data_IF_101195583065
#
_entry.id   IF_101195583065
#
_cell.length_a   1.000
_cell.length_b   1.000
_cell.length_c   1.000
_cell.angle_alpha   90.00
_cell.angle_beta   90.00
_cell.angle_gamma   90.00
#
_symmetry.space_group_name_H-M   'P 1'
#
loop_
_entity.id
_entity.type
_entity.pdbx_description
1 polymer ?
#
# COMPACT_ATOMS: atom_id res chain seq x y z
N UNK A 1 -0.26 7.75 10.58
CA UNK A 1 0.42 6.85 9.48
C UNK A 1 -0.22 7.39 8.47
N UNK A 2 1.19 7.62 7.33
CA UNK A 2 0.41 8.22 6.07
C UNK A 2 0.03 7.16 4.96
N UNK A 3 -1.31 7.61 4.98
CA UNK A 3 -1.81 6.74 3.90
C UNK A 3 -1.36 6.39 2.61
N UNK A 4 -0.48 5.62 2.05
CA UNK A 4 0.16 5.36 0.75
C UNK A 4 -0.78 5.03 0.08
N UNK A 5 -0.71 5.85 -1.06
CA UNK A 5 -2.07 5.85 -2.26
C UNK A 5 -1.16 6.07 -3.75
N UNK A 6 -1.82 5.14 -4.57
CA UNK A 6 -1.25 5.44 -6.37
C UNK A 6 -1.82 6.40 -6.50
N UNK A 7 -0.58 7.35 -7.49
CA UNK A 7 -0.51 8.54 -7.93
C UNK A 7 -1.90 8.95 -8.75
N UNK A 8 -2.34 8.05 -9.23
CA UNK A 8 -3.52 8.40 -9.79
C UNK A 8 -5.12 8.41 -8.90
N UNK A 9 -4.75 8.14 -7.60
CA UNK A 9 -5.83 7.81 -6.67
C UNK A 9 -6.48 9.46 -6.52
N UNK A 10 -8.04 9.80 -6.92
CA UNK A 10 -8.72 11.32 -7.25
C UNK A 10 -9.29 11.07 -5.77
N UNK A 11 -10.06 9.75 -5.27
CA UNK A 11 -10.80 10.14 -4.02
C UNK A 11 -9.89 9.36 -2.90
N UNK A 12 -9.39 11.17 -2.26
CA UNK A 12 -8.35 10.70 -1.34
C UNK A 12 -9.29 10.91 0.56
N UNK A 13 -8.75 11.05 1.64
CA UNK A 13 -8.94 10.82 3.13
C UNK A 13 -9.70 12.04 3.13
N UNK A 14 -9.25 12.68 2.87
CA UNK A 14 -9.80 14.31 2.54
C UNK A 14 -11.15 14.85 2.39
N UNK A 15 -10.78 14.15 0.69
CA UNK A 15 -12.48 14.34 -0.17
C UNK A 15 -13.69 13.26 0.43
N UNK A 16 -12.92 12.14 1.19
CA UNK A 16 -13.94 11.35 1.32
C UNK A 16 -14.69 11.98 2.75
N UNK A 17 -13.41 12.45 3.55
CA UNK A 17 -14.13 13.13 4.78
C UNK A 17 -15.09 14.46 4.94
N UNK A 18 -14.59 14.97 3.50
CA UNK A 18 -15.79 15.98 3.21
C UNK A 18 -17.29 15.84 2.76
N UNK A 19 -17.03 14.48 2.08
CA UNK A 19 -18.70 13.63 1.50
C UNK A 19 -19.12 13.47 2.85
N UNK A 20 -18.62 12.64 3.62
CA UNK A 20 -19.13 12.44 5.14
C UNK A 20 -20.08 13.34 5.64
N UNK A 21 -18.85 14.67 6.05
CA UNK A 21 -19.30 15.93 6.99
C UNK A 21 -20.40 16.44 6.11
N UNK A 22 -20.52 16.78 5.12
CA UNK A 22 -21.46 17.27 4.12
C UNK A 22 -23.09 17.14 4.23
N UNK A 23 -24.09 17.78 4.10
CA UNK A 23 -25.43 17.63 4.12
C UNK A 23 -25.85 17.67 2.98
N UNK A 24 -25.40 18.35 1.55
CA UNK A 24 -25.55 18.72 0.59
C UNK A 24 -25.89 17.52 -0.65
N UNK A 25 -26.52 18.14 -1.60
CA UNK A 25 -26.92 17.20 -2.80
C UNK A 25 -25.90 16.48 -2.96
N UNK A 26 -26.08 15.11 -3.79
CA UNK A 26 -24.98 14.17 -4.27
C UNK A 26 -24.53 14.92 -5.64
N UNK A 27 -25.13 15.55 -6.56
CA UNK A 27 -25.17 16.36 -7.50
C UNK A 27 -24.15 17.82 -7.15
N UNK A 28 -24.20 17.76 -6.26
CA UNK A 28 -23.31 19.08 -5.54
C UNK A 28 -22.41 19.09 -5.85
N UNK A 29 -22.14 17.82 -4.75
CA UNK A 29 -20.80 17.14 -4.05
C UNK A 29 -20.25 16.60 -5.27
N UNK A 30 -20.61 15.93 -6.14
CA UNK A 30 -20.15 15.44 -7.72
C UNK A 30 -19.51 16.76 -8.26
N UNK A 31 -20.06 17.60 -8.76
CA UNK A 31 -19.47 19.00 -9.50
C UNK A 31 -18.14 19.50 -8.52
N UNK A 32 -18.33 19.93 -7.52
CA UNK A 32 -17.53 20.30 -6.67
C UNK A 32 -16.29 19.61 -6.84
N UNK A 33 -16.30 18.47 -6.99
CA UNK A 33 -14.95 17.17 -6.49
C UNK A 33 -14.78 16.63 -7.84
N UNK A 34 -15.75 16.86 -8.96
CA UNK A 34 -15.40 16.23 -10.05
C UNK A 34 -15.17 14.69 -10.15
N UNK A 35 -16.54 14.37 -9.48
CA UNK A 35 -16.31 12.66 -8.60
C UNK A 35 -17.62 12.19 -9.39
N UNK A 36 -17.66 11.20 -10.03
CA UNK A 36 -18.76 10.43 -10.20
C UNK A 36 -19.56 10.08 -8.89
N UNK A 37 -20.95 10.46 -9.48
CA UNK A 37 -22.35 10.61 -8.22
C UNK A 37 -22.10 9.09 -7.35
N UNK A 38 -22.36 8.20 -8.45
CA UNK A 38 -22.30 6.79 -7.73
C UNK A 38 -21.39 6.74 -6.55
N UNK A 39 -20.01 7.15 -6.62
CA UNK A 39 -18.82 7.35 -6.02
C UNK A 39 -19.06 7.92 -4.37
N UNK A 40 -19.96 9.18 -4.58
CA UNK A 40 -20.43 9.93 -3.83
C UNK A 40 -21.26 9.33 -2.84
N UNK A 41 -22.03 8.23 -3.27
CA UNK A 41 -23.62 7.98 -2.72
C UNK A 41 -22.71 6.91 -1.66
N UNK A 42 -22.00 5.91 -2.53
CA UNK A 42 -21.20 5.01 -1.87
C UNK A 42 -20.48 5.46 -0.63
N UNK A 43 -20.29 6.55 -0.75
CA UNK A 43 -19.00 7.14 0.42
C UNK A 43 -20.10 7.35 1.20
N UNK A 44 -21.11 8.01 0.91
CA UNK A 44 -21.92 8.43 2.31
C UNK A 44 -22.74 7.78 2.88
N UNK A 45 -22.57 6.73 2.34
CA UNK A 45 -23.67 5.44 2.70
C UNK A 45 -22.58 4.73 3.89
N UNK A 46 -21.00 4.56 3.84
CA UNK A 46 -20.46 4.11 4.51
C UNK A 46 -20.15 4.57 6.18
N UNK A 47 -19.63 3.50 7.34
CA UNK A 47 -19.75 4.01 7.93
C UNK A 47 -18.68 5.07 8.23
N UNK A 48 -16.83 4.23 7.79
CA UNK A 48 -16.03 4.82 8.31
C UNK A 48 -15.01 5.27 6.73
N UNK A 49 -14.38 6.42 7.14
CA UNK A 49 -13.66 7.16 5.54
C UNK A 49 -11.99 5.95 5.55
N UNK A 50 -12.38 5.26 6.43
CA UNK A 50 -10.37 4.89 5.69
C UNK A 50 -10.60 3.36 6.05
N UNK A 51 -9.39 3.02 4.82
CA UNK A 51 -9.19 2.08 4.01
C UNK A 51 -9.18 1.08 4.66
N UNK A 52 -9.93 0.09 4.83
CA UNK A 52 -9.85 -1.06 5.37
C UNK A 52 -8.46 -2.08 4.62
N UNK A 53 -8.15 -2.89 5.33
CA UNK A 53 -7.36 -3.95 4.72
C UNK A 53 -8.10 -4.65 3.57
N UNK A 54 -7.57 -4.73 2.15
CA UNK A 54 -8.26 -5.72 1.67
C UNK A 54 -7.89 -6.93 1.41
N UNK A 55 -8.79 -8.25 1.94
CA UNK A 55 -8.05 -9.33 1.99
C UNK A 55 -8.05 -9.78 2.95
N UNK A 56 -8.41 -11.87 3.50
CA UNK A 56 -8.33 -12.25 4.49
C UNK A 56 -8.05 -11.71 5.49
N UNK A 57 -8.61 -11.72 6.99
CA UNK A 57 -8.54 -10.74 7.82
C UNK A 57 -7.40 -11.46 8.89
N UNK A 58 -7.00 -13.20 8.65
CA UNK A 58 -6.00 -14.03 8.42
C UNK A 58 -5.45 -14.35 7.02
N UNK A 59 -4.40 -13.71 6.85
CA UNK A 59 -3.47 -14.39 5.47
C UNK A 59 -2.80 -15.69 5.98
N UNK A 60 -3.33 -16.69 6.06
CA UNK A 60 -2.81 -18.01 5.97
C UNK A 60 -3.22 -19.11 4.43
N UNK A 61 -1.82 -19.90 4.33
CA UNK A 61 -2.13 -20.49 3.26
C UNK A 61 -3.19 -21.54 3.57
N UNK A 62 -4.12 -22.20 2.58
CA UNK A 62 -5.16 -23.05 2.43
C UNK A 62 -4.33 -24.59 2.31
N UNK A 63 -3.29 -24.68 1.81
CA UNK A 63 -2.46 -26.12 1.97
C UNK A 63 -1.34 -26.28 2.83
N UNK A 64 -0.84 -25.23 3.24
CA UNK A 64 0.29 -25.66 4.10
C UNK A 64 -0.02 -25.79 5.42
N UNK A 65 0.30 -26.86 6.56
CA UNK A 65 0.29 -26.60 7.96
C UNK A 65 0.92 -25.34 8.62
N UNK A 66 0.44 -25.05 9.93
CA UNK A 66 1.02 -23.74 10.40
C UNK A 66 2.48 -23.59 10.55
N UNK A 67 2.75 -25.42 10.85
CA UNK A 67 4.23 -25.24 11.19
C UNK A 67 5.43 -25.23 9.92
N UNK A 68 4.20 -26.04 8.67
CA UNK A 68 5.40 -25.30 7.51
C UNK A 68 5.13 -23.82 7.19
N UNK A 69 4.47 -23.13 7.16
CA UNK A 69 3.97 -21.87 7.27
C UNK A 69 4.93 -20.62 7.98
N UNK A 70 5.06 -21.63 8.86
CA UNK A 70 6.20 -20.75 10.16
C UNK A 70 7.56 -21.01 9.48
N UNK A 71 7.70 -22.46 9.09
CA UNK A 71 9.41 -22.73 8.91
C UNK A 71 10.01 -21.78 7.43
N UNK A 72 8.83 -21.83 6.34
CA UNK A 72 9.09 -20.89 5.21
C UNK A 72 9.17 -19.48 5.33
N UNK A 73 8.27 -18.31 6.65
CA UNK A 73 8.44 -17.46 6.73
C UNK A 73 9.58 -17.12 7.46
N UNK A 74 9.95 -17.93 8.76
CA UNK A 74 11.08 -17.81 8.84
C UNK A 74 12.11 -17.46 8.02
N UNK A 75 12.61 -18.91 7.22
CA UNK A 75 13.38 -19.00 6.51
C UNK A 75 13.31 -17.91 4.79
N UNK A 76 12.53 -17.27 4.52
CA UNK A 76 12.41 -16.11 3.71
C UNK A 76 12.64 -14.77 4.74
N UNK A 77 12.57 -14.74 5.95
CA UNK A 77 12.82 -13.49 6.48
C UNK A 77 14.52 -13.48 6.94
N UNK A 78 15.09 -14.95 7.09
CA UNK A 78 16.56 -15.17 6.99
C UNK A 78 17.38 -14.44 5.85
N UNK A 79 16.96 -15.23 4.42
CA UNK A 79 17.46 -15.30 3.21
C UNK A 79 17.41 -13.57 2.41
N UNK A 80 16.33 -13.28 3.23
CA UNK A 80 16.25 -11.69 2.44
C UNK A 80 17.21 -10.74 3.17
N UNK A 81 17.77 -11.14 4.66
CA UNK A 81 18.53 -10.49 5.17
C UNK A 81 19.79 -10.69 4.73
N UNK A 82 20.30 -12.03 4.45
CA UNK A 82 21.32 -11.94 3.42
C UNK A 82 21.65 -11.73 2.57
N UNK A 83 20.04 -11.26 2.01
CA UNK A 83 20.36 -11.02 0.32
C UNK A 83 19.82 -9.50 0.10
N UNK A 84 19.47 -8.64 1.23
CA UNK A 84 19.66 -7.06 1.40
C UNK A 84 21.23 -6.94 1.90
N UNK A 85 21.93 -7.57 2.65
CA UNK A 85 23.31 -7.42 2.93
C UNK A 85 24.12 -7.37 1.97
N UNK A 86 23.92 -8.37 1.04
CA UNK A 86 24.72 -8.95 -0.10
C UNK A 86 24.72 -8.05 -1.00
N UNK A 87 23.43 -6.75 -1.31
CA UNK A 87 23.27 -6.11 -2.30
C UNK A 87 23.48 -5.44 -1.96
N UNK A 88 23.62 -4.64 -0.79
CA UNK A 88 24.20 -3.38 0.35
C UNK A 88 25.54 -3.65 -0.28
N UNK A 89 26.01 -4.66 0.02
CA UNK A 89 28.07 -4.64 -0.03
C UNK A 89 27.73 -4.59 -1.70
N UNK A 90 27.35 -5.41 -2.46
CA UNK A 90 27.78 -5.23 -4.15
C UNK A 90 27.32 -3.59 -3.88
N UNK A 91 26.53 -2.87 -3.97
CA UNK A 91 25.89 -1.62 -4.25
C UNK A 91 27.32 -0.44 -3.64
N UNK A 92 28.05 -1.19 -2.30
CA UNK A 92 29.01 -0.57 -1.80
C UNK A 92 30.23 -0.73 -2.30
N UNK A 93 30.28 -2.06 -2.95
CA UNK A 93 31.24 -2.54 -3.81
C UNK A 93 31.39 -1.24 -5.11
N UNK A 94 30.62 -1.05 -5.56
CA UNK A 94 30.39 -0.55 -6.67
C UNK A 94 30.54 1.07 -6.65
N UNK A 95 30.30 1.47 -5.36
CA UNK A 95 30.64 2.68 -5.05
C UNK A 95 31.99 3.13 -4.59
N UNK A 96 32.86 1.61 -4.06
CA UNK A 96 33.67 2.27 -3.79
C UNK A 96 35.28 1.80 -4.19
N UNK A 97 35.03 0.99 -5.67
CA UNK A 97 35.86 0.71 -6.72
C UNK A 97 36.41 2.37 -7.83
N UNK A 98 37.02 2.54 -7.52
CA UNK A 98 37.90 3.76 -8.19
C UNK A 98 38.09 2.85 -9.67
N UNK A 99 37.71 3.00 -10.86
CA UNK A 99 37.66 2.69 -12.25
C UNK A 99 39.15 2.57 -12.13
N UNK A 100 40.01 1.62 -12.20
CA UNK A 100 41.26 1.44 -12.78
C UNK A 100 40.85 1.14 -13.78
N UNK A 101 41.29 2.50 -14.53
CA UNK A 101 41.61 2.36 -16.43
C UNK A 101 42.62 2.14 -16.05
N UNK A 102 42.85 0.51 -16.64
CA UNK A 102 43.73 -0.02 -17.57
C UNK A 102 44.07 0.91 -19.05
N UNK A 103 44.99 1.53 -19.31
CA UNK A 103 45.47 1.86 -20.83
C UNK A 103 46.63 0.68 -21.07
#
# INVERSE_FOLDING_TARGET
MGQIRHGSATTTHAVRAAIQRSQTSLAALSKEFGINPKTVAKWRKRQTVEDQKTGPKEPRSTVLSETDEAMIVAFRRHTWRVRKTLWFWACLCDSITPAVSIR
#
